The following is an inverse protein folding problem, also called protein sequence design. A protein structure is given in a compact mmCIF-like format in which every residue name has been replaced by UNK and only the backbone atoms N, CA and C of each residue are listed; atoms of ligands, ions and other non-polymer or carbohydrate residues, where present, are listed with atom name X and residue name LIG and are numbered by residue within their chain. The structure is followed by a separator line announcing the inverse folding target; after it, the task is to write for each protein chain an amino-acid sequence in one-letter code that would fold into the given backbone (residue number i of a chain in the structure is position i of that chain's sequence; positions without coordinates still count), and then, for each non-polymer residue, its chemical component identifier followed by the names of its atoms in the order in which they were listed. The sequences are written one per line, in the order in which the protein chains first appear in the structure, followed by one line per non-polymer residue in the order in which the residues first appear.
data_IF_316212096435
#
_entry.id   IF_316212096435
#
_cell.length_a   1.000
_cell.length_b   1.000
_cell.length_c   1.000
_cell.angle_alpha   90.00
_cell.angle_beta   90.00
_cell.angle_gamma   90.00
#
_symmetry.space_group_name_H-M   'P 1'
#
loop_
_entity.id
_entity.type
_entity.pdbx_description
1 polymer ?
#
# COMPACT_ATOMS: atom_id res chain seq x y z
N UNK A 1 45.79 -40.63 21.34
CA UNK A 1 44.12 -40.87 21.83
C UNK A 1 43.28 -40.44 22.27
N UNK A 2 43.73 -39.44 22.96
CA UNK A 2 43.32 -38.17 23.44
C UNK A 2 43.41 -36.67 22.30
N UNK A 3 44.60 -36.77 22.20
CA UNK A 3 44.69 -35.27 21.04
C UNK A 3 44.05 -35.50 19.67
N UNK A 4 43.99 -36.79 19.04
CA UNK A 4 43.03 -37.27 17.99
C UNK A 4 41.20 -37.36 18.26
N UNK A 5 40.31 -36.54 19.75
CA UNK A 5 39.73 -36.97 19.73
C UNK A 5 39.04 -35.17 19.66
N UNK A 6 39.78 -34.35 20.12
CA UNK A 6 39.84 -33.06 20.33
C UNK A 6 40.05 -32.44 18.53
N UNK A 7 41.26 -33.09 17.63
CA UNK A 7 41.16 -32.87 16.73
C UNK A 7 39.32 -33.21 15.44
N UNK A 8 38.80 -34.04 16.16
CA UNK A 8 37.45 -34.91 15.63
C UNK A 8 36.58 -33.56 16.12
N UNK A 9 36.44 -33.34 17.09
CA UNK A 9 35.49 -32.46 17.57
C UNK A 9 35.92 -30.78 17.13
N UNK A 10 37.00 -30.16 16.89
CA UNK A 10 36.90 -28.96 16.43
C UNK A 10 36.83 -28.76 14.50
N UNK A 11 36.83 -30.16 13.95
CA UNK A 11 36.48 -30.12 12.76
C UNK A 11 34.85 -30.51 12.60
N UNK A 12 34.01 -31.00 13.65
CA UNK A 12 32.55 -30.82 13.59
C UNK A 12 31.97 -29.90 13.70
N UNK A 13 32.73 -29.34 15.12
CA UNK A 13 32.13 -27.43 15.19
C UNK A 13 32.35 -26.38 13.96
N UNK A 14 33.64 -26.73 12.85
CA UNK A 14 33.72 -26.00 11.87
C UNK A 14 33.11 -26.27 10.98
N UNK A 15 32.86 -27.72 10.63
CA UNK A 15 31.84 -27.82 9.73
C UNK A 15 29.96 -27.16 9.44
N UNK A 16 29.67 -27.47 11.41
CA UNK A 16 28.85 -27.09 11.80
C UNK A 16 28.37 -25.90 11.40
N UNK A 17 29.61 -24.62 11.68
CA UNK A 17 29.63 -23.42 10.61
C UNK A 17 29.66 -23.50 9.92
N UNK A 18 29.67 -24.00 8.53
CA UNK A 18 29.50 -23.94 7.24
C UNK A 18 27.98 -23.92 6.31
N UNK A 19 27.02 -24.70 7.75
CA UNK A 19 25.84 -25.29 7.44
C UNK A 19 25.00 -24.17 7.64
N UNK A 20 24.96 -23.09 8.19
CA UNK A 20 24.00 -21.81 8.25
C UNK A 20 23.58 -21.11 7.29
N UNK A 21 22.25 -21.05 6.86
CA UNK A 21 21.83 -20.27 5.88
C UNK A 21 22.16 -18.85 6.41
N UNK A 22 23.01 -17.95 5.01
CA UNK A 22 23.23 -16.46 5.20
C UNK A 22 21.67 -16.05 4.82
N UNK A 23 21.04 -15.92 6.68
CA UNK A 23 20.18 -14.91 6.27
C UNK A 23 20.78 -13.15 6.27
N UNK A 24 20.71 -13.28 5.18
CA UNK A 24 21.07 -11.55 4.75
C UNK A 24 20.04 -10.42 5.65
N UNK A 25 20.05 -10.61 6.61
CA UNK A 25 19.26 -9.74 7.50
C UNK A 25 19.10 -8.43 6.98
N UNK A 26 18.29 -8.40 5.93
CA UNK A 26 17.39 -6.96 5.23
C UNK A 26 16.76 -6.49 6.76
N UNK A 27 17.36 -6.29 7.71
CA UNK A 27 16.79 -4.74 8.70
C UNK A 27 17.19 -4.12 8.00
N UNK A 28 16.47 -3.38 7.39
CA UNK A 28 16.16 -2.13 6.86
C UNK A 28 15.15 -1.96 7.95
N UNK A 29 14.98 -1.57 8.74
CA UNK A 29 13.90 -1.07 9.32
C UNK A 29 13.73 0.39 8.63
N UNK A 30 12.79 0.36 7.91
CA UNK A 30 12.17 1.31 6.97
C UNK A 30 11.64 2.42 8.55
N UNK A 31 12.48 3.30 9.36
CA UNK A 31 12.09 4.06 9.75
C UNK A 31 11.23 5.26 8.90
N UNK A 32 10.14 4.44 8.88
CA UNK A 32 9.14 5.94 8.47
C UNK A 32 9.44 7.04 9.19
N UNK A 33 10.23 7.87 8.66
CA UNK A 33 10.73 9.06 8.70
C UNK A 33 9.77 10.33 8.86
N UNK A 34 8.58 10.40 9.93
CA UNK A 34 7.90 11.30 10.38
C UNK A 34 8.55 12.74 10.05
N UNK A 35 8.98 13.10 8.72
CA UNK A 35 9.42 14.08 8.36
C UNK A 35 8.30 15.10 8.31
N UNK A 36 7.77 15.97 8.95
CA UNK A 36 6.74 17.05 8.86
C UNK A 36 6.84 16.98 7.34
N UNK A 37 5.94 17.53 6.52
CA UNK A 37 5.80 17.49 5.08
C UNK A 37 6.51 18.81 5.38
N UNK A 38 7.60 18.92 4.12
CA UNK A 38 8.16 20.26 3.54
C UNK A 38 7.20 21.10 3.11
N UNK A 39 6.24 22.04 3.74
CA UNK A 39 5.45 22.82 3.10
C UNK A 39 5.64 24.03 1.68
N UNK A 40 5.73 22.46 0.77
CA UNK A 40 5.70 23.47 -0.31
C UNK A 40 4.64 23.44 -1.26
N UNK A 41 4.31 24.57 -1.44
CA UNK A 41 3.43 25.74 -2.14
C UNK A 41 2.09 24.26 -2.54
N UNK A 42 1.18 24.90 -2.01
CA UNK A 42 -0.16 24.32 -2.65
C UNK A 42 -0.89 23.50 -4.12
N UNK A 43 0.49 23.07 -4.82
CA UNK A 43 -0.05 22.12 -5.74
C UNK A 43 -1.45 20.98 -5.18
N UNK A 44 -2.26 20.82 -5.29
CA UNK A 44 -3.19 19.91 -5.33
C UNK A 44 -2.92 18.50 -5.94
N UNK A 45 -1.91 17.68 -5.28
CA UNK A 45 -1.51 16.80 -5.49
C UNK A 45 -3.15 15.61 -6.31
N UNK A 46 -3.30 15.44 -6.96
CA UNK A 46 -4.82 14.56 -7.17
C UNK A 46 -4.52 13.38 -7.32
N UNK A 47 -3.62 12.67 -7.00
CA UNK A 47 -3.72 11.19 -7.06
C UNK A 47 -2.09 11.14 -6.24
N UNK A 48 -2.24 10.28 -4.98
CA UNK A 48 -1.56 9.75 -4.16
C UNK A 48 -1.81 7.87 -4.05
N UNK A 49 -0.97 7.09 -4.51
CA UNK A 49 -0.93 5.77 -4.15
C UNK A 49 -0.09 5.54 -3.47
N UNK A 50 -0.17 4.50 -2.35
CA UNK A 50 1.11 4.04 -1.64
C UNK A 50 0.77 2.72 -2.21
N UNK A 51 2.15 1.88 -2.45
CA UNK A 51 2.04 0.49 -2.75
C UNK A 51 2.84 -0.21 -1.69
N UNK A 52 2.22 -1.00 -1.09
CA UNK A 52 2.64 -2.11 -0.09
C UNK A 52 2.82 -3.83 -0.52
N UNK A 53 4.01 -3.88 -0.16
CA UNK A 53 4.16 -5.65 -0.14
C UNK A 53 3.97 -6.38 1.21
N UNK A 54 2.85 -7.01 0.88
CA UNK A 54 1.58 -7.35 2.22
C UNK A 54 1.93 -8.81 1.97
N UNK A 55 1.90 -9.55 3.15
CA UNK A 55 1.54 -11.29 2.72
C UNK A 55 0.34 -11.53 2.71
N UNK A 56 -0.03 -11.96 1.61
CA UNK A 56 -1.15 -12.58 1.51
C UNK A 56 -1.45 -13.42 2.58
N UNK A 57 -3.02 -13.29 3.31
CA UNK A 57 -3.70 -14.43 4.13
C UNK A 57 -3.51 -15.64 3.58
N UNK A 58 -3.68 -16.56 3.93
CA UNK A 58 -4.01 -18.08 3.67
C UNK A 58 -5.60 -18.93 3.59
N UNK A 59 -6.08 -17.24 4.32
CA UNK A 59 -7.26 -17.66 3.99
C UNK A 59 -8.21 -17.70 3.21
N UNK A 60 -9.58 -18.30 2.73
CA UNK A 60 -10.05 -17.83 1.16
C UNK A 60 -11.21 -17.14 1.71
N UNK A 61 -11.15 -16.13 3.04
CA UNK A 61 -12.35 -15.22 3.11
C UNK A 61 -12.43 -14.23 2.45
N UNK A 62 -13.20 -13.99 1.64
CA UNK A 62 -13.58 -12.56 0.68
C UNK A 62 -13.03 -11.34 1.65
N UNK A 63 -13.49 -11.29 3.11
CA UNK A 63 -12.75 -10.32 4.15
C UNK A 63 -11.65 -10.09 4.87
N UNK A 64 -11.02 -11.11 4.45
CA UNK A 64 -9.85 -10.88 4.77
C UNK A 64 -8.73 -10.45 3.26
N UNK A 65 -9.16 -11.09 2.09
CA UNK A 65 -8.71 -10.67 0.93
C UNK A 65 -9.12 -8.75 1.17
N UNK A 66 -10.18 -9.00 1.09
CA UNK A 66 -10.28 -7.32 0.48
C UNK A 66 -9.54 -6.54 1.55
N UNK A 67 -9.16 -6.51 2.96
CA UNK A 67 -8.76 -5.97 4.04
C UNK A 67 -7.03 -6.29 3.69
N UNK A 68 -6.73 -7.04 2.76
CA UNK A 68 -5.19 -7.85 2.34
C UNK A 68 -5.13 -6.64 1.54
N UNK A 69 -5.98 -6.37 0.31
CA UNK A 69 -6.32 -5.54 -1.07
C UNK A 69 -5.87 -4.17 -0.61
N UNK A 70 -6.35 -3.82 0.61
CA UNK A 70 -6.51 -2.53 0.69
C UNK A 70 -5.29 -2.12 1.91
N UNK A 71 -4.85 -2.81 2.36
CA UNK A 71 -3.23 -3.08 3.32
C UNK A 71 -2.43 -2.71 1.91
N UNK A 72 -2.35 -3.55 0.60
CA UNK A 72 -1.56 -3.32 -0.20
C UNK A 72 -1.56 -1.77 -0.41
N UNK A 73 -2.37 -1.38 -0.81
CA UNK A 73 -2.46 -0.04 -0.98
C UNK A 73 -2.51 1.07 -0.05
N UNK A 74 -1.84 0.79 0.97
CA UNK A 74 -1.35 1.47 1.82
C UNK A 74 -2.59 2.27 2.70
N UNK A 75 -3.79 1.54 3.02
CA UNK A 75 -4.67 1.95 3.62
C UNK A 75 -4.73 0.95 4.86
N UNK A 76 -4.92 1.36 5.79
CA UNK A 76 -4.48 0.35 7.34
C UNK A 76 -3.39 0.26 7.57
N UNK A 77 -3.53 0.71 9.06
CA UNK A 77 -2.59 0.24 10.16
C UNK A 77 -2.88 -1.50 11.15
N UNK A 78 -2.23 -1.90 11.01
CA UNK A 78 -2.06 -3.37 11.60
C UNK A 78 -3.30 -3.30 13.15
N UNK A 79 -3.49 -2.19 13.50
CA UNK A 79 -3.66 -2.29 15.23
C UNK A 79 -5.55 -1.60 15.18
N UNK A 80 -5.64 -0.97 14.17
CA UNK A 80 -7.15 -0.22 14.46
C UNK A 80 -8.34 -1.14 13.75
N UNK A 81 -8.64 -2.49 14.24
CA UNK A 81 -9.78 -3.65 14.21
C UNK A 81 -10.99 -3.13 13.94
N UNK A 82 -11.25 -1.75 14.42
CA UNK A 82 -12.75 -1.71 14.72
C UNK A 82 -13.18 -0.18 13.78
N UNK A 83 -12.21 0.82 13.24
CA UNK A 83 -12.74 1.85 12.56
C UNK A 83 -11.39 2.54 11.62
N UNK A 84 -11.49 1.33 10.51
CA UNK A 84 -10.93 1.21 9.33
C UNK A 84 -11.48 1.96 8.41
N UNK A 85 -11.04 2.62 7.58
CA UNK A 85 -11.35 3.43 6.28
C UNK A 85 -11.92 2.15 5.47
N UNK A 86 -11.87 0.83 6.06
CA UNK A 86 -11.79 -0.43 4.75
C UNK A 86 -13.60 -0.57 5.42
N UNK A 87 -14.21 0.10 6.29
CA UNK A 87 -15.77 -0.24 6.66
C UNK A 87 -16.32 0.82 5.96
N UNK A 88 -15.84 1.86 6.24
CA UNK A 88 -16.29 3.12 5.01
C UNK A 88 -16.62 2.82 3.31
N UNK A 89 -15.25 2.12 2.78
CA UNK A 89 -15.33 2.00 1.58
C UNK A 89 -15.72 0.68 1.16
N UNK A 90 -16.47 -0.26 1.93
CA UNK A 90 -16.83 -1.49 1.77
C UNK A 90 -18.40 -1.29 1.47
N UNK A 91 -18.78 -0.15 2.72
CA UNK A 91 -20.13 0.60 2.52
C UNK A 91 -20.60 1.27 1.51
N UNK A 92 -19.41 2.05 0.75
CA UNK A 92 -19.38 2.57 -0.76
C UNK A 92 -19.62 1.53 -1.77
N UNK A 93 -18.51 0.81 -1.86
CA UNK A 93 -18.46 -0.69 -3.06
C UNK A 93 -19.78 -1.05 -2.81
N UNK A 94 -20.76 -1.12 -1.59
CA UNK A 94 -21.96 -2.10 -1.86
C UNK A 94 -22.96 -1.14 -2.61
N UNK A 95 -22.94 -0.02 -2.17
CA UNK A 95 -23.71 1.02 -2.05
C UNK A 95 -23.98 1.84 -3.81
N UNK A 96 -22.21 1.52 -4.82
CA UNK A 96 -21.84 2.37 -5.93
C UNK A 96 -22.87 1.04 -6.64
N UNK A 97 -22.55 -0.12 -6.46
CA UNK A 97 -23.37 -1.56 -7.16
C UNK A 97 -24.62 -1.20 -7.20
N UNK A 98 -25.19 -0.99 -6.57
CA UNK A 98 -27.07 -0.63 -6.55
C UNK A 98 -26.74 0.58 -6.95
N UNK A 99 -26.06 1.43 -7.80
CA UNK A 99 -26.49 2.54 -7.98
C UNK A 99 -26.27 4.25 -7.18
N UNK A 100 -25.95 3.54 -5.75
CA UNK A 100 -26.49 4.42 -4.90
C UNK A 100 -25.21 5.26 -4.90
N UNK A 101 -25.72 6.55 -4.03
CA UNK A 101 -24.20 7.18 -4.07
C UNK A 101 -24.52 7.88 -2.28
N UNK A 102 -23.66 7.96 -1.47
CA UNK A 102 -23.67 8.18 0.15
C UNK A 102 -23.14 9.43 0.59
N UNK A 103 -23.58 10.09 1.71
CA UNK A 103 -23.23 11.13 2.03
C UNK A 103 -22.21 10.64 3.55
N UNK A 104 -21.40 11.77 3.82
CA UNK A 104 -20.45 11.09 5.29
C UNK A 104 -21.32 10.91 6.37
N UNK A 105 -22.55 11.37 6.76
CA UNK A 105 -23.53 10.71 7.69
C UNK A 105 -24.03 9.79 7.47
N UNK A 106 -24.60 9.61 6.20
CA UNK A 106 -25.25 7.83 5.82
C UNK A 106 -24.05 6.66 6.05
N UNK A 107 -23.16 7.41 5.35
CA UNK A 107 -22.05 6.37 6.08
C UNK A 107 -21.57 6.30 7.58
N UNK A 108 -21.29 7.45 7.98
CA UNK A 108 -20.95 7.41 9.65
C UNK A 108 -21.80 6.98 10.19
N UNK A 109 -23.30 6.70 10.19
CA UNK A 109 -24.50 5.81 10.76
C UNK A 109 -24.29 4.65 10.25
N UNK A 110 -23.72 4.23 8.97
CA UNK A 110 -23.88 2.67 8.54
C UNK A 110 -22.86 2.10 9.35
N UNK A 111 -21.61 2.74 9.66
CA UNK A 111 -20.49 1.82 10.25
C UNK A 111 -20.01 2.08 11.63
N UNK A 112 -20.79 2.68 12.62
CA UNK A 112 -21.01 3.82 13.88
C UNK A 112 -19.40 4.62 14.36
N UNK A 113 -19.41 5.02 12.87
CA UNK A 113 -18.23 6.20 13.49
C UNK A 113 -18.81 7.55 13.64
N UNK A 114 -17.61 8.13 14.41
CA UNK A 114 -18.19 9.85 13.70
C UNK A 114 -18.14 10.48 12.58
N UNK A 115 -18.70 11.25 12.49
CA UNK A 115 -18.93 11.71 10.64
C UNK A 115 -17.63 12.42 10.75
N UNK A 116 -16.56 13.13 11.72
CA UNK A 116 -15.52 13.53 11.37
C UNK A 116 -14.30 12.20 10.52
N UNK A 117 -14.44 11.29 11.57
CA UNK A 117 -13.45 10.16 11.32
C UNK A 117 -13.81 9.82 10.19
N UNK A 118 -14.98 9.53 9.52
CA UNK A 118 -15.33 8.84 8.02
C UNK A 118 -15.05 10.24 7.29
N UNK A 119 -15.25 11.51 7.48
CA UNK A 119 -14.99 12.65 6.48
C UNK A 119 -12.92 12.37 5.97
N UNK A 120 -12.21 12.01 7.24
CA UNK A 120 -10.91 11.99 6.90
C UNK A 120 -10.30 10.56 6.43
N UNK A 121 -11.38 9.40 6.54
CA UNK A 121 -10.93 8.41 5.76
C UNK A 121 -11.62 8.34 4.40
N UNK A 122 -12.21 9.21 4.21
CA UNK A 122 -13.50 9.27 2.41
C UNK A 122 -12.47 10.33 1.75
N UNK A 123 -11.00 11.56 2.56
CA UNK A 123 -10.69 12.48 2.05
C UNK A 123 -9.59 11.30 1.34
N UNK A 124 -9.10 10.36 2.22
CA UNK A 124 -7.63 9.23 1.94
C UNK A 124 -8.11 8.69 0.36
N UNK A 125 -9.49 8.23 0.65
CA UNK A 125 -9.99 7.38 -0.35
C UNK A 125 -9.85 7.75 -1.36
N UNK A 126 -10.31 9.59 -1.76
CA UNK A 126 -10.09 10.42 -2.88
C UNK A 126 -9.12 10.85 -3.04
N UNK A 127 -8.05 10.91 -2.14
CA UNK A 127 -6.61 11.35 -2.87
C UNK A 127 -5.96 9.90 -3.44
N UNK A 128 -6.46 8.82 -3.32
CA UNK A 128 -5.65 7.45 -3.94
C UNK A 128 -7.28 6.90 -5.11
N UNK A 129 -7.69 7.93 -5.25
CA UNK A 129 -8.91 7.95 -6.37
C UNK A 129 -9.63 6.85 -6.49
N UNK A 130 -9.82 5.97 -5.45
CA UNK A 130 -10.79 4.71 -5.30
C UNK A 130 -12.12 5.35 -4.94
N UNK A 131 -12.44 6.38 -4.53
CA UNK A 131 -13.63 6.94 -4.08
C UNK A 131 -13.58 8.18 -5.16
N UNK A 132 -15.02 8.32 -5.61
CA UNK A 132 -15.15 9.97 -6.20
C UNK A 132 -16.19 10.52 -5.22
N UNK A 133 -15.84 11.75 -4.82
CA UNK A 133 -16.85 12.77 -4.57
C UNK A 133 -17.56 13.43 -5.28
N UNK A 134 -18.82 13.30 -5.16
CA UNK A 134 -20.00 14.28 -6.26
C UNK A 134 -20.61 14.98 -4.60
N UNK A 135 -20.49 16.11 -5.08
CA UNK A 135 -21.00 17.58 -4.20
C UNK A 135 -21.05 17.02 -2.52
N UNK A 136 -21.98 16.50 -2.04
CA UNK A 136 -21.85 16.16 -0.33
C UNK A 136 -21.81 14.54 -0.43
N UNK A 137 -21.99 13.72 -1.85
CA UNK A 137 -22.15 12.79 -1.64
C UNK A 137 -20.08 11.83 -2.38
N UNK A 138 -20.41 10.14 -1.84
CA UNK A 138 -19.80 9.76 -2.27
C UNK A 138 -19.81 8.81 -3.02
N UNK A 139 -19.07 7.82 -4.00
CA UNK A 139 -19.37 6.36 -4.46
C UNK A 139 -17.72 5.88 -4.84
N UNK A 140 -18.03 4.56 -4.82
CA UNK A 140 -16.75 3.94 -5.06
C UNK A 140 -16.26 4.25 -6.55
N UNK A 141 -15.36 4.46 -6.80
CA UNK A 141 -15.01 4.63 -8.46
C UNK A 141 -15.30 3.68 -9.52
N UNK A 142 -15.72 2.49 -8.81
CA UNK A 142 -15.65 1.66 -9.95
C UNK A 142 -16.81 0.62 -9.33
N UNK A 143 -17.67 -0.44 -10.05
CA UNK A 143 -18.39 -1.24 -9.59
C UNK A 143 -17.45 -2.95 -9.13
N UNK A 144 -17.08 -2.31 -9.89
CA UNK A 144 -15.62 -3.95 -9.69
C UNK A 144 -14.67 -3.54 -9.31
N UNK A 145 -13.70 -3.87 -7.73
CA UNK A 145 -12.38 -3.87 -7.31
C UNK A 145 -11.72 -4.18 -8.75
N UNK A 146 -11.92 -5.41 -9.09
CA UNK A 146 -10.82 -6.10 -9.97
C UNK A 146 -10.64 -4.37 -10.91
N UNK A 147 -11.83 -4.11 -11.85
CA UNK A 147 -11.67 -2.86 -12.55
C UNK A 147 -10.99 -1.67 -11.84
N UNK A 148 -11.02 -1.71 -10.44
CA UNK A 148 -10.53 -0.42 -10.09
C UNK A 148 -9.35 -0.51 -10.11
N UNK A 149 -9.14 -1.88 -9.72
CA UNK A 149 -7.33 -1.70 -9.42
C UNK A 149 -6.81 -2.15 -10.85
N UNK A 150 -6.99 -2.26 -11.81
CA UNK A 150 -6.72 -2.31 -13.55
C UNK A 150 -6.61 -0.60 -13.84
N UNK A 151 -7.84 0.23 -13.72
CA UNK A 151 -7.18 1.57 -13.70
C UNK A 151 -6.83 1.92 -12.94
N UNK A 152 -6.11 2.12 -11.74
CA UNK A 152 -5.38 2.55 -11.02
C UNK A 152 -3.89 1.82 -11.68
N UNK A 153 -3.81 0.72 -11.65
CA UNK A 153 -2.34 -0.15 -12.43
C UNK A 153 -2.04 1.06 -13.42
N UNK A 154 -2.96 0.83 -14.88
CA UNK A 154 -3.30 1.94 -16.06
C UNK A 154 -2.60 3.64 -15.35
N UNK A 155 -2.62 4.26 -14.31
CA UNK A 155 -2.26 5.36 -14.20
C UNK A 155 -1.03 5.54 -13.88
N UNK A 156 -0.73 4.33 -12.85
CA UNK A 156 0.67 4.00 -11.96
C UNK A 156 1.69 4.27 -13.42
N UNK A 157 1.36 3.03 -14.50
CA UNK A 157 2.40 2.84 -15.61
C UNK A 157 2.25 4.26 -16.40
N UNK A 158 1.44 5.12 -16.73
CA UNK A 158 1.18 6.24 -17.23
C UNK A 158 2.05 7.47 -16.84
N UNK A 159 1.87 7.33 -15.89
CA UNK A 159 2.97 8.16 -14.61
C UNK A 159 4.82 7.46 -14.97
N UNK A 160 4.80 6.12 -14.75
CA UNK A 160 6.13 6.04 -14.93
C UNK A 160 6.93 5.88 -16.42
N UNK A 161 6.16 5.99 -17.40
CA UNK A 161 6.35 6.36 -18.48
C UNK A 161 6.87 7.89 -18.80
N UNK A 162 5.85 8.69 -18.26
CA UNK A 162 6.42 10.15 -17.94
C UNK A 162 7.53 10.41 -17.34
N UNK A 163 7.63 9.83 -16.13
CA UNK A 163 9.27 9.91 -15.25
C UNK A 163 10.20 9.54 -16.10
N UNK A 164 10.20 8.27 -16.79
CA UNK A 164 11.41 7.39 -17.69
C UNK A 164 11.53 8.21 -18.90
N UNK A 165 10.63 8.94 -19.71
CA UNK A 165 10.84 10.30 -20.71
C UNK A 165 11.38 11.53 -20.46
N UNK A 166 11.35 11.95 -18.76
CA UNK A 166 11.72 12.91 -18.25
C UNK A 166 13.44 12.60 -18.16
N UNK A 167 13.41 11.30 -17.61
CA UNK A 167 14.63 10.64 -16.99
C UNK A 167 15.82 10.76 -18.14
N UNK A 168 14.81 9.64 -19.42
CA UNK A 168 15.89 10.14 -20.61
C UNK A 168 16.08 11.20 -21.39
N UNK A 169 15.67 12.06 -20.89
CA UNK A 169 15.88 13.73 -21.64
C UNK A 169 16.52 14.34 -20.63
N UNK A 170 16.97 14.22 -19.49
CA UNK A 170 17.93 14.54 -18.14
C UNK A 170 19.27 13.74 -18.56
N UNK A 171 18.94 12.76 -18.62
CA UNK A 171 20.33 11.95 -19.27
C UNK A 171 21.29 12.49 -20.33
N UNK A 172 20.16 12.46 -21.38
CA UNK A 172 20.50 13.23 -22.89
C UNK A 172 21.51 14.80 -22.67
N UNK A 173 20.76 15.61 -21.59
CA UNK A 173 21.22 16.76 -21.47
C UNK A 173 22.28 16.75 -20.65
N UNK A 174 22.57 16.02 -19.64
CA UNK A 174 23.87 15.80 -19.10
C UNK A 174 24.85 14.76 -19.09
N UNK A 175 24.85 14.12 -20.24
CA UNK A 175 25.47 13.60 -21.21
C UNK A 175 25.70 12.04 -20.28
N UNK A 176 25.10 11.83 -19.65
CA UNK A 176 24.76 10.32 -19.03
C UNK A 176 24.30 9.63 -20.06
N UNK A 177 25.27 8.86 -20.77
CA UNK A 177 24.72 8.30 -21.68
C UNK A 177 24.81 6.28 -21.35
N UNK A 178 23.39 6.13 -20.84
CA UNK A 178 23.51 4.44 -20.94
C UNK A 178 24.13 3.85 -21.95
N UNK A 179 25.06 3.07 -21.64
CA UNK A 179 25.41 1.87 -22.62
C UNK A 179 24.53 0.47 -22.10
N UNK A 180 23.75 0.01 -23.31
CA UNK A 180 22.65 -0.88 -23.18
C UNK A 180 22.83 -1.81 -22.97
#
# INVERSE_FOLDING_TARGET
MQEEQDEQEQKEQEEQKKQQPILLGFNHRFQLIHRKPINMSSSKHRFQVVIRRVEQPFSRHSDEEFNWLLQCLGFFEPIDKGKTAALAFRELVKSTEQGKSLTSTEIAERVNMSRGAVINHLNNLVRSRLVIKDGSKYLARSKSMFRMIKELQDEIDLVFKKMEQTAKELDEEMGLFLED
#
